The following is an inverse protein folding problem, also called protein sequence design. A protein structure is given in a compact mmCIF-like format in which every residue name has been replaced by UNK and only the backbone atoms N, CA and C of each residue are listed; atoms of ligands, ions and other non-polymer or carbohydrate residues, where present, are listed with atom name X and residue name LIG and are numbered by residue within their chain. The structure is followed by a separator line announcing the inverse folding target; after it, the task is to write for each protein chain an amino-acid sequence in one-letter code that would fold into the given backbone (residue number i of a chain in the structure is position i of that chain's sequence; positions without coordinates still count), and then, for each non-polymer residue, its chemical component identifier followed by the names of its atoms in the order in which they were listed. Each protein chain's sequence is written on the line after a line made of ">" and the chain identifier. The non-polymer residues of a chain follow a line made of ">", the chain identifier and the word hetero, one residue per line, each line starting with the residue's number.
data_IF_479469426229
#
_entry.id   IF_479469426229
#
_cell.length_a   1.000
_cell.length_b   1.000
_cell.length_c   1.000
_cell.angle_alpha   90.00
_cell.angle_beta   90.00
_cell.angle_gamma   90.00
#
_symmetry.space_group_name_H-M   'P 1'
#
loop_
_entity.id
_entity.type
_entity.pdbx_description
1 polymer ?
#
# COMPACT_ATOMS: atom_id res chain seq x y z
N UNK A 1 -27.67 7.41 -5.75
CA UNK A 1 -26.69 7.64 -4.77
C UNK A 1 -26.48 7.49 -3.59
N UNK A 2 -27.70 7.71 -2.55
CA UNK A 2 -27.43 8.18 -0.84
C UNK A 2 -27.46 6.19 -0.65
N UNK A 3 -28.65 5.62 -1.53
CA UNK A 3 -29.21 4.06 -1.16
C UNK A 3 -27.99 2.98 -1.73
N UNK A 4 -27.56 3.49 -2.54
CA UNK A 4 -26.43 2.86 -3.32
C UNK A 4 -24.83 3.11 -2.55
N UNK A 5 -24.72 4.26 -1.69
CA UNK A 5 -23.77 4.05 -0.94
C UNK A 5 -23.69 3.50 0.31
N UNK A 6 -25.38 3.17 0.83
CA UNK A 6 -25.89 2.62 2.31
C UNK A 6 -25.43 1.08 1.45
N UNK A 7 -26.07 0.65 0.68
CA UNK A 7 -25.95 -0.72 0.39
C UNK A 7 -24.59 -1.25 0.05
N UNK A 8 -23.64 -0.35 -0.53
CA UNK A 8 -22.14 -0.57 -0.65
C UNK A 8 -21.49 -1.02 1.01
N UNK A 9 -21.66 0.16 1.93
CA UNK A 9 -21.60 -0.01 3.15
C UNK A 9 -22.08 -1.58 3.66
N UNK A 10 -23.77 -1.97 3.54
CA UNK A 10 -23.36 -3.38 4.00
C UNK A 10 -23.17 -4.41 3.31
N UNK A 11 -22.19 -4.54 2.02
CA UNK A 11 -21.73 -5.29 1.41
C UNK A 11 -20.22 -5.35 2.15
N UNK A 12 -19.58 -4.40 2.69
CA UNK A 12 -18.68 -4.15 2.96
C UNK A 12 -18.01 -4.72 4.44
N UNK A 13 -19.38 -4.68 5.18
CA UNK A 13 -19.93 -5.49 6.72
C UNK A 13 -19.67 -6.90 6.38
N UNK A 14 -20.86 -7.15 5.23
CA UNK A 14 -20.81 -8.70 5.60
C UNK A 14 -19.76 -9.38 4.86
N UNK A 15 -19.14 -8.76 4.06
CA UNK A 15 -17.73 -9.21 2.82
C UNK A 15 -16.62 -9.38 4.15
N UNK A 16 -16.75 -8.60 5.34
CA UNK A 16 -15.58 -8.22 6.18
C UNK A 16 -15.65 -9.13 7.16
N UNK A 17 -17.09 -9.66 8.20
CA UNK A 17 -17.30 -10.27 8.92
C UNK A 17 -17.44 -11.80 8.15
N UNK A 18 -17.71 -11.72 7.32
CA UNK A 18 -16.95 -13.20 7.10
C UNK A 18 -15.57 -13.28 6.54
N UNK A 19 -14.64 -12.69 6.50
CA UNK A 19 -13.56 -12.89 6.22
C UNK A 19 -12.66 -12.52 7.25
N UNK A 20 -13.20 -12.16 8.37
CA UNK A 20 -12.86 -12.21 9.65
C UNK A 20 -12.79 -12.96 10.31
N UNK A 21 -14.17 -13.67 10.49
CA UNK A 21 -14.81 -14.66 11.08
C UNK A 21 -13.55 -16.08 10.96
N UNK A 22 -13.12 -16.36 9.66
CA UNK A 22 -12.26 -17.03 9.09
C UNK A 22 -11.05 -17.47 9.74
N UNK A 23 -10.16 -16.73 9.92
CA UNK A 23 -8.91 -16.50 10.75
C UNK A 23 -9.08 -16.79 12.55
N UNK A 24 -9.90 -16.11 12.53
CA UNK A 24 -10.66 -16.05 14.07
C UNK A 24 -11.01 -17.64 14.18
N UNK A 25 -12.04 -18.22 13.67
CA UNK A 25 -12.21 -19.42 14.01
C UNK A 25 -10.89 -20.54 14.26
N UNK A 26 -10.02 -20.33 12.88
CA UNK A 26 -8.60 -21.11 13.04
C UNK A 26 -7.50 -20.81 14.41
N UNK A 27 -8.00 -19.69 14.65
CA UNK A 27 -6.93 -19.00 15.58
C UNK A 27 -7.86 -19.85 17.41
N UNK A 28 -9.24 -19.55 17.49
CA UNK A 28 -9.91 -20.40 18.68
C UNK A 28 -9.56 -22.09 18.59
N UNK A 29 -9.11 -22.49 16.99
CA UNK A 29 -9.80 -23.95 17.17
C UNK A 29 -8.42 -24.50 17.44
N UNK A 30 -7.29 -23.68 16.96
CA UNK A 30 -5.87 -24.42 17.27
C UNK A 30 -5.17 -24.10 18.53
N UNK A 31 -6.18 -23.05 19.36
CA UNK A 31 -5.75 -22.78 20.60
C UNK A 31 -6.38 -23.78 21.30
N UNK A 32 -7.81 -24.07 21.00
CA UNK A 32 -8.54 -25.07 21.59
C UNK A 32 -7.15 -26.26 21.71
N UNK A 33 -7.47 -26.97 20.23
CA UNK A 33 -6.32 -27.91 20.92
C UNK A 33 -4.82 -28.06 21.30
N UNK A 34 -4.42 -26.84 21.18
CA UNK A 34 -3.15 -27.20 22.40
C UNK A 34 -3.67 -27.24 23.58
N UNK A 35 -4.69 -26.16 24.42
CA UNK A 35 -5.08 -26.52 25.42
C UNK A 35 -5.48 -27.97 26.04
N UNK A 36 -6.30 -28.53 25.08
CA UNK A 36 -7.21 -29.40 25.35
C UNK A 36 -6.50 -30.72 25.01
N UNK A 37 -5.67 -30.88 24.28
CA UNK A 37 -4.81 -32.40 24.04
C UNK A 37 -3.43 -32.10 25.04
N UNK A 38 -3.13 -33.26 25.85
CA UNK A 38 -2.29 -32.88 26.69
C UNK A 38 -1.24 -34.17 26.11
N UNK A 39 -1.74 -34.95 24.96
CA UNK A 39 -1.10 -35.73 24.21
C UNK A 39 -0.23 -35.23 23.33
N UNK A 40 -0.27 -34.07 22.72
CA UNK A 40 0.40 -33.70 21.53
C UNK A 40 1.91 -33.26 22.16
N UNK A 41 2.59 -33.71 21.14
CA UNK A 41 4.08 -33.48 20.69
C UNK A 41 4.65 -32.48 20.75
N UNK A 42 5.95 -31.82 21.10
CA UNK A 42 6.52 -30.73 20.88
C UNK A 42 6.78 -30.18 19.56
N UNK A 43 6.42 -30.95 18.60
CA UNK A 43 6.95 -30.64 17.17
C UNK A 43 5.43 -30.37 16.73
N UNK A 44 4.13 -30.75 17.49
CA UNK A 44 2.79 -30.51 16.86
C UNK A 44 2.05 -29.19 17.70
N UNK A 45 3.13 -29.02 19.14
CA UNK A 45 2.21 -28.05 19.46
C UNK A 45 3.19 -27.03 18.73
N UNK A 46 4.36 -26.51 17.99
CA UNK A 46 5.14 -25.75 17.50
C UNK A 46 4.61 -25.03 16.42
N UNK A 47 4.09 -26.46 15.50
CA UNK A 47 3.45 -26.17 14.42
C UNK A 47 2.03 -25.37 14.78
N UNK A 48 1.34 -25.76 15.65
CA UNK A 48 -0.26 -25.32 16.11
C UNK A 48 0.42 -24.07 16.32
N UNK A 49 0.92 -23.40 17.42
CA UNK A 49 1.11 -21.81 17.72
C UNK A 49 1.84 -21.29 16.78
N UNK A 50 2.55 -21.91 15.90
CA UNK A 50 2.58 -20.76 14.70
C UNK A 50 1.66 -20.86 13.72
N UNK A 51 0.17 -21.93 12.90
CA UNK A 51 -0.24 -21.73 12.87
C UNK A 51 -1.57 -20.33 13.30
N UNK A 52 -1.11 -20.69 14.59
CA UNK A 52 -2.48 -19.95 15.13
C UNK A 52 -2.04 -18.03 15.13
N UNK A 53 -0.89 -18.42 15.34
CA UNK A 53 0.01 -16.82 15.37
C UNK A 53 0.10 -16.16 13.84
N UNK A 54 -0.20 -17.02 12.79
CA UNK A 54 -0.59 -16.90 11.43
C UNK A 54 -1.23 -16.45 10.95
N UNK A 55 -1.99 -16.84 11.47
CA UNK A 55 -3.65 -16.19 11.48
C UNK A 55 -4.19 -15.55 12.20
N UNK A 56 -3.50 -14.88 13.71
CA UNK A 56 -4.26 -13.92 14.38
C UNK A 56 -3.46 -12.47 13.86
N UNK A 57 -2.13 -12.85 13.18
CA UNK A 57 -1.58 -12.02 12.13
C UNK A 57 -2.15 -11.53 10.97
N UNK A 58 -2.87 -12.02 10.26
CA UNK A 58 -3.57 -12.34 9.54
C UNK A 58 -5.06 -11.05 9.69
N UNK A 59 -5.89 -11.77 10.76
CA UNK A 59 -6.61 -10.61 11.43
C UNK A 59 -6.44 -9.42 11.60
N UNK A 60 -5.29 -9.18 12.21
CA UNK A 60 -4.64 -8.01 12.49
C UNK A 60 -4.56 -6.91 11.30
N UNK A 61 -3.75 -7.74 10.04
CA UNK A 61 -3.91 -6.89 9.22
C UNK A 61 -5.71 -6.38 8.41
N UNK A 62 -5.96 -7.84 8.57
CA UNK A 62 -7.72 -7.30 8.06
C UNK A 62 -8.37 -6.28 8.66
N UNK A 63 -7.87 -5.86 10.30
CA UNK A 63 -8.46 -5.16 10.90
C UNK A 63 -8.14 -3.63 10.60
N UNK A 64 -6.95 -3.75 10.62
CA UNK A 64 -5.85 -2.89 9.94
C UNK A 64 -6.68 -1.72 8.67
N UNK A 65 -6.67 -2.85 7.76
CA UNK A 65 -7.33 -2.64 6.56
C UNK A 65 -9.34 -2.09 6.75
N UNK A 66 -9.93 -2.52 7.21
CA UNK A 66 -10.90 -2.23 7.85
C UNK A 66 -11.15 -1.13 8.33
N UNK A 67 -10.09 -0.31 9.67
CA UNK A 67 -10.24 0.98 10.01
C UNK A 67 -9.76 1.91 9.34
N UNK A 68 -9.18 1.60 8.12
CA UNK A 68 -8.64 2.53 6.72
C UNK A 68 -9.43 2.97 5.68
N UNK A 69 -10.78 1.94 5.67
CA UNK A 69 -11.59 2.38 5.37
C UNK A 69 -12.66 3.01 5.64
N UNK A 70 -13.08 2.65 6.42
CA UNK A 70 -13.67 3.40 7.75
C UNK A 70 -13.15 4.92 8.08
N UNK A 71 -11.90 5.23 8.40
CA UNK A 71 -11.56 6.56 8.41
C UNK A 71 -11.42 7.11 7.02
N UNK A 72 -11.60 6.66 6.43
CA UNK A 72 -11.09 7.71 4.64
C UNK A 72 -13.07 7.96 4.44
N UNK A 73 -13.64 6.79 4.92
CA UNK A 73 -15.24 7.96 4.39
C UNK A 73 -15.82 8.75 5.49
N UNK A 74 -14.95 8.93 6.77
CA UNK A 74 -14.59 9.59 8.02
C UNK A 74 -14.04 11.26 7.66
N UNK A 75 -13.05 10.79 7.01
CA UNK A 75 -12.13 11.51 6.86
C UNK A 75 -11.89 12.03 5.46
N UNK A 76 -13.07 12.77 4.42
CA UNK A 76 -12.65 12.88 3.09
C UNK A 76 -12.46 14.45 3.01
N UNK A 77 -11.61 15.09 4.28
CA UNK A 77 -11.22 16.58 4.21
C UNK A 77 -9.67 16.15 3.47
N UNK A 78 -9.12 16.90 2.81
CA UNK A 78 -7.51 16.97 2.54
C UNK A 78 -6.78 17.36 4.10
N UNK A 79 -6.16 15.72 4.55
CA UNK A 79 -5.36 16.26 5.94
C UNK A 79 -4.65 17.20 5.82
N UNK A 80 -3.64 17.61 6.90
CA UNK A 80 -2.55 18.13 6.45
C UNK A 80 -1.63 18.26 5.65
N UNK A 81 -1.65 18.88 4.47
CA UNK A 81 -1.18 18.92 3.76
C UNK A 81 0.20 19.59 3.88
N UNK A 82 1.39 18.97 3.85
CA UNK A 82 2.86 19.64 3.65
C UNK A 82 3.84 19.08 2.50
N UNK A 83 5.07 19.93 2.34
CA UNK A 83 5.74 19.57 1.19
C UNK A 83 6.59 18.35 2.05
N UNK A 84 6.96 17.09 1.22
CA UNK A 84 6.96 15.56 1.39
C UNK A 84 8.27 15.19 0.41
N UNK A 85 9.47 14.97 0.88
CA UNK A 85 10.54 14.50 0.14
C UNK A 85 10.20 13.39 -0.01
N UNK A 86 10.01 12.73 -1.31
CA UNK A 86 9.19 11.32 -1.93
C UNK A 86 10.34 10.77 -1.83
N UNK A 87 11.31 11.77 -2.33
CA UNK A 87 12.39 10.30 -2.42
C UNK A 87 13.14 9.75 -1.16
N UNK A 88 13.38 10.59 -0.06
CA UNK A 88 13.41 9.87 1.44
C UNK A 88 12.53 8.75 1.44
N UNK A 89 11.28 9.48 1.37
CA UNK A 89 10.06 8.27 1.85
C UNK A 89 9.94 7.11 1.14
N UNK A 90 9.98 7.18 -0.22
CA UNK A 90 10.90 5.59 -0.69
C UNK A 90 12.06 4.83 -0.62
N UNK A 91 12.73 5.77 -0.20
CA UNK A 91 14.03 4.97 -0.17
C UNK A 91 13.78 4.19 1.55
N UNK A 92 13.26 5.17 2.30
CA UNK A 92 13.03 4.75 3.61
C UNK A 92 12.09 3.40 3.46
N UNK A 93 11.27 3.52 2.62
CA UNK A 93 10.09 2.33 2.46
C UNK A 93 10.75 1.02 2.11
N UNK A 94 11.92 1.47 0.98
CA UNK A 94 12.04 0.04 0.50
C UNK A 94 13.84 -0.53 1.56
N UNK A 95 13.95 0.63 2.27
CA UNK A 95 14.60 -0.04 3.72
C UNK A 95 14.18 -0.85 4.37
N UNK A 96 13.07 -0.73 4.52
CA UNK A 96 11.47 -1.47 5.84
C UNK A 96 10.98 -2.79 4.54
N UNK A 97 11.16 -2.63 3.74
CA UNK A 97 10.82 -3.84 2.84
C UNK A 97 11.51 -4.75 2.52
N UNK A 98 13.16 -4.89 2.95
CA UNK A 98 14.28 -5.43 2.95
C UNK A 98 14.15 -6.90 3.61
N UNK A 99 13.52 -7.53 4.72
CA UNK A 99 13.37 -8.56 5.17
C UNK A 99 12.62 -9.34 4.49
N UNK A 100 11.09 -8.49 4.08
CA UNK A 100 9.98 -9.57 3.12
C UNK A 100 10.75 -9.66 1.78
N UNK A 101 11.36 -8.48 1.03
CA UNK A 101 12.18 -9.32 0.05
C UNK A 101 13.36 -10.48 0.36
N UNK A 102 13.90 -10.50 0.98
CA UNK A 102 15.42 -11.47 1.62
C UNK A 102 14.65 -12.84 1.81
N UNK A 103 13.36 -12.73 2.50
CA UNK A 103 12.04 -14.07 2.81
C UNK A 103 11.88 -14.67 1.70
N UNK A 104 11.73 -13.92 0.53
CA UNK A 104 11.03 -14.80 -0.70
C UNK A 104 12.06 -14.57 -2.18
N UNK A 105 13.19 -14.25 -1.59
CA UNK A 105 14.29 -14.14 -2.35
C UNK A 105 14.65 -13.31 -3.21
N UNK A 106 14.00 -12.11 -3.34
CA UNK A 106 13.47 -11.16 -4.61
C UNK A 106 14.89 -10.46 -4.69
N UNK A 107 15.06 -9.87 -5.53
CA UNK A 107 16.23 -8.76 -5.62
C UNK A 107 15.36 -7.68 -5.96
N UNK A 108 15.84 -6.63 -5.30
CA UNK A 108 15.72 -5.08 -5.51
C UNK A 108 16.23 -4.49 -6.23
N UNK A 109 16.00 -2.89 -6.90
CA UNK A 109 16.82 -2.07 -7.62
C UNK A 109 15.78 -1.36 -7.04
N UNK A 110 16.45 -0.04 -6.67
CA UNK A 110 16.11 1.37 -6.14
C UNK A 110 16.88 2.74 -7.03
N UNK A 111 15.97 3.48 -8.17
CA UNK A 111 16.64 4.04 -8.79
C UNK A 111 15.98 5.31 -8.45
N UNK A 112 15.75 6.13 -7.28
CA UNK A 112 15.25 7.27 -7.28
C UNK A 112 15.74 8.98 -7.26
N UNK A 113 15.49 9.46 -8.13
CA UNK A 113 15.99 10.92 -8.85
C UNK A 113 15.73 12.07 -7.36
N UNK A 114 16.78 12.37 -6.97
CA UNK A 114 16.88 13.43 -5.56
C UNK A 114 16.02 14.52 -5.92
N UNK A 115 15.81 15.00 -4.85
CA UNK A 115 14.63 16.27 -4.43
C UNK A 115 13.17 16.14 -5.38
N UNK A 116 12.70 15.01 -5.69
CA UNK A 116 11.44 14.76 -5.74
C UNK A 116 10.44 15.43 -4.13
N UNK A 117 9.66 16.53 -4.71
CA UNK A 117 9.19 17.03 -3.22
C UNK A 117 7.63 17.30 -4.12
N UNK A 118 6.70 16.95 -3.17
CA UNK A 118 5.14 16.53 -3.41
C UNK A 118 4.58 17.26 -2.40
N UNK A 119 3.04 18.19 -2.71
CA UNK A 119 2.70 18.56 -1.05
C UNK A 119 1.56 17.56 -1.02
N UNK A 120 1.43 16.86 0.57
CA UNK A 120 0.53 15.99 0.85
C UNK A 120 0.69 15.80 2.37
N UNK A 121 -0.27 14.60 2.28
CA UNK A 121 0.07 13.70 3.86
C UNK A 121 0.72 12.64 4.15
N UNK A 122 1.93 13.00 4.81
CA UNK A 122 2.67 12.15 4.71
C UNK A 122 2.49 10.26 5.13
N UNK A 123 1.60 10.54 6.00
CA UNK A 123 1.29 9.30 6.23
C UNK A 123 0.32 8.45 5.26
N UNK A 124 -0.51 9.14 4.80
CA UNK A 124 -1.46 8.42 3.92
C UNK A 124 -0.92 8.56 2.23
N UNK A 125 0.65 8.96 2.00
CA UNK A 125 1.50 8.93 0.87
C UNK A 125 2.27 7.49 0.93
N UNK A 126 2.91 7.79 2.76
CA UNK A 126 3.73 6.48 2.97
C UNK A 126 2.68 5.22 2.54
N UNK A 127 1.43 4.96 3.21
CA UNK A 127 0.53 4.26 3.07
C UNK A 127 -0.10 3.18 1.40
N UNK A 128 0.13 4.53 0.53
CA UNK A 128 0.03 4.01 -1.18
C UNK A 128 1.27 3.40 -1.39
N UNK A 129 2.68 3.81 -0.62
CA UNK A 129 3.69 3.13 -1.84
C UNK A 129 3.75 1.78 -0.51
N UNK A 130 3.40 1.99 0.73
CA UNK A 130 3.08 0.18 1.38
C UNK A 130 2.13 -0.50 0.67
N UNK A 131 1.07 -0.07 0.65
CA UNK A 131 0.12 -1.28 -0.56
C UNK A 131 0.65 -1.71 -2.03
N UNK A 132 1.26 -0.88 -2.44
CA UNK A 132 1.94 -1.27 -3.45
C UNK A 132 2.97 -2.06 -3.87
N UNK A 133 3.90 -1.84 -2.81
CA UNK A 133 5.14 -2.75 -1.78
C UNK A 133 5.12 -3.76 -1.96
N UNK A 134 4.09 -3.98 -0.59
CA UNK A 134 3.03 -5.23 -0.30
C UNK A 134 2.54 -6.37 -1.73
N UNK A 135 2.01 -5.45 -2.40
CA UNK A 135 1.32 -6.08 -3.64
C UNK A 135 2.23 -6.71 -4.43
N UNK A 136 3.30 -5.88 -4.57
CA UNK A 136 4.60 -6.46 -5.78
C UNK A 136 5.32 -7.32 -5.36
N UNK A 137 5.53 -7.26 -3.81
CA UNK A 137 5.84 -8.74 -2.99
C UNK A 137 5.26 -9.72 -3.60
N UNK A 138 3.93 -9.51 -2.92
CA UNK A 138 3.08 -10.84 -2.67
C UNK A 138 2.65 -11.51 -3.93
N UNK A 139 3.02 -10.79 -5.02
CA UNK A 139 2.27 -11.74 -6.44
C UNK A 139 3.71 -11.80 -7.11
N UNK A 140 4.94 -11.24 -6.68
CA UNK A 140 6.39 -11.52 -7.32
C UNK A 140 6.33 -13.07 -7.18
N UNK A 141 7.19 -13.75 -8.17
CA UNK A 141 7.70 -15.36 -8.24
C UNK A 141 8.69 -14.82 -7.22
N UNK A 142 9.18 -16.35 -6.52
CA UNK A 142 10.49 -16.38 -5.61
C UNK A 142 11.39 -16.23 -6.51
N UNK A 143 12.51 -15.57 -6.16
CA UNK A 143 13.64 -15.47 -6.87
C UNK A 143 13.86 -14.23 -7.94
N UNK A 144 12.67 -14.23 -8.02
CA UNK A 144 12.49 -12.70 -9.09
C UNK A 144 13.00 -11.49 -8.42
N UNK A 145 12.44 -10.17 -9.41
CA UNK A 145 12.69 -8.69 -9.47
C UNK A 145 11.45 -7.77 -8.80
N UNK A 146 12.13 -6.70 -7.89
CA UNK A 146 11.06 -5.61 -7.50
C UNK A 146 12.16 -4.11 -8.08
N UNK A 147 11.11 -3.42 -8.68
CA UNK A 147 12.09 -2.48 -9.65
C UNK A 147 10.94 -1.19 -8.28
N UNK A 148 11.76 -0.30 -7.80
CA UNK A 148 11.74 1.09 -7.42
C UNK A 148 12.35 2.12 -8.23
N UNK A 149 11.15 2.94 -9.17
CA UNK A 149 11.73 3.70 -10.12
C UNK A 149 11.25 5.37 -9.47
N UNK A 150 11.76 6.09 -9.64
CA UNK A 150 11.24 7.58 -9.54
C UNK A 150 11.73 8.85 -10.08
N UNK A 151 11.04 9.04 -10.95
CA UNK A 151 11.46 10.24 -11.53
C UNK A 151 10.63 11.82 -12.17
N UNK A 152 11.21 12.86 -12.08
CA UNK A 152 10.56 13.75 -13.04
C UNK A 152 9.67 13.74 -14.34
N UNK A 153 8.50 13.55 -14.77
CA UNK A 153 8.03 14.08 -15.89
C UNK A 153 7.01 14.77 -15.77
N UNK A 154 7.51 16.10 -17.01
CA UNK A 154 6.76 17.30 -16.90
C UNK A 154 7.18 18.41 -15.18
N UNK A 155 5.81 18.24 -15.12
CA UNK A 155 4.83 18.62 -14.01
C UNK A 155 4.91 17.88 -12.52
N UNK A 156 4.88 16.43 -12.91
CA UNK A 156 4.35 15.58 -12.06
C UNK A 156 5.66 14.71 -12.06
N UNK A 157 6.03 14.03 -10.27
CA UNK A 157 6.71 13.12 -9.67
C UNK A 157 6.22 11.61 -10.32
N UNK A 158 6.90 10.75 -11.40
CA UNK A 158 6.38 9.37 -11.72
C UNK A 158 7.52 8.85 -10.93
N UNK A 159 6.19 7.82 -10.14
CA UNK A 159 7.09 6.75 -9.62
C UNK A 159 6.71 5.09 -10.30
N UNK A 160 7.51 4.17 -10.72
CA UNK A 160 7.26 3.26 -10.62
C UNK A 160 7.68 1.49 -10.02
N UNK A 161 6.44 1.25 -9.69
CA UNK A 161 6.98 -0.04 -9.06
C UNK A 161 6.45 -1.54 -9.38
N UNK A 162 7.64 -2.05 -10.13
CA UNK A 162 7.59 -2.99 -11.26
C UNK A 162 7.82 -4.11 -10.05
N UNK A 163 7.19 -5.41 -10.32
CA UNK A 163 7.39 -6.84 -10.09
C UNK A 163 7.21 -8.10 -11.01
N UNK A 164 8.05 -8.80 -11.01
CA UNK A 164 8.48 -10.16 -11.71
C UNK A 164 7.32 -10.98 -11.25
N UNK A 165 6.32 -11.49 -12.24
CA UNK A 165 5.20 -12.23 -11.34
C UNK A 165 4.10 -12.62 -12.65
N UNK A 166 2.69 -13.28 -12.22
CA UNK A 166 2.07 -13.44 -13.24
C UNK A 166 1.77 -12.21 -13.86
N UNK A 167 0.99 -12.64 -14.96
CA UNK A 167 0.63 -11.49 -15.87
C UNK A 167 -0.76 -11.15 -15.49
N UNK A 168 -1.39 -9.98 -15.53
CA UNK A 168 -2.55 -9.89 -15.32
C UNK A 168 -3.12 -9.53 -16.13
N UNK A 169 -4.11 -10.35 -16.79
CA UNK A 169 -5.18 -9.88 -18.00
C UNK A 169 -5.29 -8.57 -18.29
N UNK A 170 -5.78 -8.22 -19.77
CA UNK A 170 -5.35 -6.21 -20.07
C UNK A 170 -7.30 -6.43 -19.63
N UNK A 171 -7.90 -7.16 -19.58
CA UNK A 171 -9.69 -7.17 -18.80
C UNK A 171 -10.10 -6.46 -17.93
N UNK A 172 -8.59 -7.32 -17.04
CA UNK A 172 -8.57 -7.18 -15.45
C UNK A 172 -7.55 -5.69 -15.25
N UNK A 173 -7.01 -5.36 -16.05
CA UNK A 173 -6.12 -4.36 -15.20
C UNK A 173 -7.05 -2.90 -14.39
N UNK A 174 -8.12 -2.84 -15.21
CA UNK A 174 -9.04 -1.62 -14.20
C UNK A 174 -9.34 -2.33 -12.85
N UNK A 175 -10.14 -3.50 -13.12
CA UNK A 175 -10.51 -4.01 -12.09
C UNK A 175 -10.20 -4.57 -10.91
N UNK A 176 -8.23 -4.37 -10.94
CA UNK A 176 -7.77 -5.09 -9.56
C UNK A 176 -7.42 -3.38 -8.56
N UNK A 177 -7.79 -2.21 -9.22
CA UNK A 177 -8.05 -1.00 -8.17
C UNK A 177 -9.75 -0.79 -7.78
N UNK A 178 -10.47 -2.00 -7.80
CA UNK A 178 -11.83 -2.19 -7.37
C UNK A 178 -12.01 -2.32 -5.82
N UNK A 179 -12.21 -2.20 -4.89
CA UNK A 179 -12.71 -2.72 -3.59
C UNK A 179 -13.19 -4.21 -3.54
N UNK A 180 -12.18 -4.71 -2.63
CA UNK A 180 -12.33 -6.74 -2.45
C UNK A 180 -12.18 -7.21 -4.10
N UNK A 181 -11.67 -6.91 -5.01
CA UNK A 181 -11.55 -7.59 -6.21
C UNK A 181 -10.29 -8.37 -6.11
N UNK A 182 -10.17 -9.50 -6.60
CA UNK A 182 -8.96 -10.88 -6.40
C UNK A 182 -9.11 -11.42 -7.64
N UNK A 183 -8.14 -11.59 -8.60
CA UNK A 183 -7.73 -12.41 -9.54
C UNK A 183 -8.25 -14.12 -9.13
N UNK A 184 -9.01 -14.57 -9.75
CA UNK A 184 -9.50 -16.15 -9.02
C UNK A 184 -7.94 -16.90 -8.59
N UNK A 185 -7.27 -16.87 -9.38
CA UNK A 185 -5.80 -17.69 -8.97
C UNK A 185 -5.06 -16.90 -7.68
N UNK A 186 -5.47 -15.77 -7.18
CA UNK A 186 -4.52 -15.51 -5.78
C UNK A 186 -6.27 -16.09 -4.63
N UNK A 187 -7.18 -16.34 -4.72
CA UNK A 187 -7.80 -16.60 -3.48
C UNK A 187 -6.85 -17.79 -2.87
N UNK A 188 -5.40 -18.78 -3.31
CA UNK A 188 -5.68 -19.32 -2.53
C UNK A 188 -5.29 -18.87 -1.13
N UNK A 189 -5.28 -18.86 0.37
CA UNK A 189 -5.19 -18.84 1.17
C UNK A 189 -4.05 -17.84 1.82
N UNK A 190 -2.98 -18.31 1.05
CA UNK A 190 -1.38 -17.83 1.42
C UNK A 190 -1.04 -16.72 0.70
N UNK A 191 -1.50 -15.46 -0.18
CA UNK A 191 -1.33 -14.22 -0.68
C UNK A 191 -2.54 -13.09 -0.29
N UNK A 192 -2.93 -13.86 0.69
CA UNK A 192 -4.23 -12.99 1.17
C UNK A 192 -4.02 -11.27 1.60
N UNK A 193 -4.04 -10.33 0.73
CA UNK A 193 -5.12 -9.59 1.27
C UNK A 193 -6.56 -9.37 1.17
N UNK A 194 -7.93 -8.45 2.01
CA UNK A 194 -8.78 -8.11 1.82
C UNK A 194 -9.10 -7.26 0.19
N UNK A 195 -8.23 -7.80 -0.50
CA UNK A 195 -8.43 -6.73 -2.00
C UNK A 195 -8.49 -5.26 -1.89
N UNK A 196 -8.48 -4.73 -0.94
CA UNK A 196 -8.45 -3.54 -0.55
C UNK A 196 -7.24 -2.15 -0.95
N UNK A 197 -6.39 -2.82 -0.67
CA UNK A 197 -4.75 -1.88 -0.49
C UNK A 197 -5.05 -1.12 -1.76
N UNK A 198 -5.06 -1.86 -3.05
CA UNK A 198 -4.88 -1.11 -4.26
C UNK A 198 -5.92 -0.25 -4.35
N UNK A 199 -6.76 -0.07 -4.28
CA UNK A 199 -8.35 0.72 -3.82
C UNK A 199 -8.19 2.34 -3.37
N UNK A 200 -7.40 1.86 -2.14
CA UNK A 200 -6.81 2.53 -1.22
C UNK A 200 -6.04 3.55 -1.64
N UNK A 201 -4.66 2.75 -1.84
CA UNK A 201 -4.01 3.48 -2.65
C UNK A 201 -4.36 4.42 -3.91
N UNK A 202 -4.92 3.91 -4.77
CA UNK A 202 -5.98 4.78 -5.78
C UNK A 202 -6.69 6.02 -5.05
N UNK A 203 -7.70 6.03 -4.37
CA UNK A 203 -8.33 6.88 -3.53
C UNK A 203 -7.37 7.82 -2.96
N UNK A 204 -6.63 7.40 -2.58
CA UNK A 204 -5.59 7.98 -1.82
C UNK A 204 -4.77 8.87 -3.26
N UNK A 205 -4.15 8.57 -3.99
CA UNK A 205 -3.52 9.28 -5.47
C UNK A 205 -4.43 10.49 -5.45
N UNK A 206 -5.36 10.14 -5.84
CA UNK A 206 -6.83 11.08 -6.40
C UNK A 206 -6.95 11.85 -5.42
N UNK A 207 -7.35 12.08 -4.64
CA UNK A 207 -7.19 12.53 -3.48
C UNK A 207 -6.45 13.71 -3.29
N UNK A 208 -4.82 13.70 -3.87
CA UNK A 208 -3.71 14.41 -3.92
C UNK A 208 -3.11 15.09 -5.64
N UNK A 209 -4.63 14.56 -6.54
CA UNK A 209 -4.48 15.40 -7.34
C UNK A 209 -3.83 14.77 -8.51
N UNK A 210 -3.10 13.53 -8.08
CA UNK A 210 -2.52 11.93 -8.91
C UNK A 210 -3.27 11.23 -9.29
N UNK A 211 -2.46 10.25 -10.63
CA UNK A 211 -3.25 9.14 -10.80
C UNK A 211 -2.29 7.73 -10.49
N UNK A 212 -2.96 6.96 -10.74
CA UNK A 212 -2.46 5.51 -10.60
C UNK A 212 -2.86 4.63 -11.49
N UNK A 213 -1.99 3.82 -11.89
CA UNK A 213 -2.60 2.73 -12.98
C UNK A 213 -1.94 2.04 -13.01
N UNK A 214 -1.88 0.71 -13.74
CA UNK A 214 -1.35 -0.94 -13.82
C UNK A 214 -1.04 -1.01 -15.30
N UNK A 215 0.13 -1.66 -15.77
CA UNK A 215 0.62 -2.00 -16.93
C UNK A 215 1.35 -3.42 -16.45
N UNK A 216 0.43 -4.63 -16.94
CA UNK A 216 1.12 -5.93 -17.12
C UNK A 216 1.65 -6.51 -18.64
N UNK A 217 2.24 -7.09 -18.65
CA UNK A 217 2.71 -7.18 -20.21
C UNK A 217 4.00 -9.06 -19.63
N UNK A 218 3.60 -9.62 -20.40
CA UNK A 218 4.20 -11.65 -19.92
C UNK A 218 4.48 -11.40 -18.30
N UNK A 219 5.68 -11.62 -18.04
CA UNK A 219 5.81 -11.84 -16.80
C UNK A 219 6.58 -10.45 -15.68
N UNK A 220 6.39 -9.12 -16.05
CA UNK A 220 6.17 -7.87 -15.94
C UNK A 220 5.06 -7.33 -15.62
N UNK A 221 4.65 -6.71 -13.68
CA UNK A 221 3.76 -5.95 -13.44
C UNK A 221 4.39 -4.52 -13.21
N UNK A 222 3.76 -3.54 -13.53
CA UNK A 222 4.04 -2.50 -13.36
C UNK A 222 3.29 -1.66 -12.95
N UNK A 223 3.10 -0.82 -11.22
CA UNK A 223 2.07 0.03 -11.14
C UNK A 223 2.97 1.22 -11.33
N UNK A 224 1.89 2.45 -11.92
CA UNK A 224 3.19 3.78 -12.18
C UNK A 224 1.80 4.88 -11.91
N UNK A 225 2.40 5.51 -10.47
CA UNK A 225 1.83 6.49 -9.77
C UNK A 225 2.50 7.96 -10.04
N UNK A 226 1.50 8.70 -10.04
CA UNK A 226 2.19 10.37 -10.68
C UNK A 226 1.41 11.22 -10.00
N UNK A 227 2.31 12.23 -9.06
CA UNK A 227 1.78 13.03 -8.50
C UNK A 227 2.37 14.44 -8.93
N UNK A 228 1.39 15.52 -8.66
CA UNK A 228 2.00 16.73 -8.19
C UNK A 228 3.30 17.25 -7.96
N UNK A 229 4.22 17.50 -8.63
CA UNK A 229 5.54 17.80 -8.23
C UNK A 229 5.09 19.00 -7.21
N UNK A 230 5.69 19.36 -5.72
CA UNK A 230 5.67 20.84 -5.22
C UNK A 230 6.53 21.50 -5.56
N UNK A 231 6.26 22.88 -6.54
CA UNK A 231 7.13 24.16 -6.73
C UNK A 231 6.86 25.13 -5.38
N UNK A 232 8.52 24.82 -4.97
CA UNK A 232 7.92 26.16 -3.80
C UNK A 232 8.17 27.54 -4.59
N UNK A 233 6.86 28.33 -3.99
CA UNK A 233 7.49 29.59 -4.91
C UNK A 233 8.32 30.68 -3.74
N UNK A 234 9.40 30.05 -3.92
CA UNK A 234 10.72 31.26 -3.99
C UNK A 234 10.09 32.84 -4.03
N UNK A 235 9.13 33.39 -2.96
CA UNK A 235 8.89 34.51 -2.62
C UNK A 235 10.59 35.56 -2.77
N UNK A 236 10.66 35.78 -4.19
CA UNK A 236 11.95 36.91 -4.31
C UNK A 236 11.41 38.23 -3.06
N UNK A 237 12.11 38.23 -2.03
CA UNK A 237 12.14 39.27 -1.20
C UNK A 237 12.87 40.37 -1.70
N UNK A 238 12.47 40.79 -2.33
CA UNK A 238 13.31 42.69 -3.19
C UNK A 238 13.45 43.05 -1.74
N UNK A 239 14.50 43.13 -1.18
CA UNK A 239 15.06 43.96 -0.54
C UNK A 239 14.63 45.48 -1.14
N UNK A 240 14.12 46.16 -1.21
CA UNK A 240 14.07 47.49 -0.69
C UNK A 240 15.22 47.95 -0.38
N UNK A 241 16.38 48.33 -0.91
CA UNK A 241 17.16 49.74 -0.86
C UNK A 241 16.89 50.48 -1.15
N UNK A 242 15.70 51.43 -0.23
CA UNK A 242 15.30 52.64 -0.23
C UNK A 242 16.25 53.73 0.90
N UNK A 243 17.27 54.16 0.87
CA UNK A 243 17.33 55.63 1.45
C UNK A 243 17.85 55.38 2.79
N UNK A 244 19.38 55.38 2.86
CA UNK A 244 20.07 56.50 3.51
C UNK A 244 21.02 57.49 2.75
N UNK A 245 20.11 58.93 3.09
CA UNK A 245 20.81 59.85 2.73
C UNK A 245 21.47 59.83 4.03
N UNK A 246 22.70 60.58 4.12
CA UNK A 246 23.82 61.16 5.05
C UNK A 246 23.18 62.97 5.17
N UNK A 247 22.94 62.85 6.88
CA UNK A 247 22.47 64.18 7.00
C UNK A 247 24.15 65.19 7.04
N UNK A 248 23.58 66.32 6.85
CA UNK A 248 25.12 67.09 6.74
C UNK A 248 25.57 67.67 8.31
#
# INVERSE_FOLDING_TARGET
>A
AARESEQRKGDLVAFLAHDLKTPLTSVVGYLTLLRDDPGLDAAQRAKFTGIALDKARRLEELLGEFFDITRMDLDSGPGERQPIQLSMLLEQLADEFYPLFAEKQLRCTVEIQHHLVVLGDPDKLARVFDNVLRNAVSYSTPGGRVDIQAKTVGRQAEITIRNEGLEIPEGELANIFQKFYRLDAARSSRTGGAGLGLAIAKEIVESHGGNIRCESNGRLTSFVISLPLYKEVRHVFKRNRAGLSEPK
#
